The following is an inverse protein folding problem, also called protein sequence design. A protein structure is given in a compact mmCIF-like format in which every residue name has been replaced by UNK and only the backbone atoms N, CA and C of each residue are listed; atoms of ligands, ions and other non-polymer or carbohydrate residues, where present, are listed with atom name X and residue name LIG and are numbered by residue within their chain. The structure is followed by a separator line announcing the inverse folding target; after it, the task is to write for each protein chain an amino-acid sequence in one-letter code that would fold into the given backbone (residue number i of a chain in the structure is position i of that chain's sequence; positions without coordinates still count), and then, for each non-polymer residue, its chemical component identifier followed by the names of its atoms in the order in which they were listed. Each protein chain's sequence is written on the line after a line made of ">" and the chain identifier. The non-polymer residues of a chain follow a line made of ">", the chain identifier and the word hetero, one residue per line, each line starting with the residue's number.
data_IF_087223614330
#
_entry.id   IF_087223614330
#
_cell.length_a   1.000
_cell.length_b   1.000
_cell.length_c   1.000
_cell.angle_alpha   90.00
_cell.angle_beta   90.00
_cell.angle_gamma   90.00
#
_symmetry.space_group_name_H-M   'P 1'
#
loop_
_entity.id
_entity.type
_entity.pdbx_description
1 polymer ?
#
# COMPACT_ATOMS: atom_id res chain seq x y z
N UNK A 1 9.61 -15.10 25.51
CA UNK A 1 10.40 -15.60 24.34
C UNK A 1 11.35 -14.48 24.31
N UNK A 2 12.52 -14.93 23.94
CA UNK A 2 13.65 -14.28 23.36
C UNK A 2 13.68 -14.29 21.64
N UNK A 3 13.13 -13.41 20.74
CA UNK A 3 13.46 -13.97 19.50
C UNK A 3 14.21 -13.10 18.84
N UNK A 4 15.37 -13.37 17.40
CA UNK A 4 15.45 -12.33 16.78
C UNK A 4 15.00 -12.20 15.18
N UNK A 5 14.83 -11.07 14.83
CA UNK A 5 14.09 -10.98 13.58
C UNK A 5 15.33 -10.58 12.42
N UNK A 6 15.93 -11.34 11.48
CA UNK A 6 16.51 -10.66 10.45
C UNK A 6 16.32 -10.39 9.12
N UNK A 7 16.87 -8.57 8.93
CA UNK A 7 16.11 -7.65 8.32
C UNK A 7 14.59 -6.98 8.79
N UNK A 8 14.62 -6.10 8.46
CA UNK A 8 13.83 -4.43 8.79
C UNK A 8 13.18 -4.10 7.94
N UNK A 9 13.02 -5.00 6.55
CA UNK A 9 12.01 -4.54 5.74
C UNK A 9 10.43 -4.43 6.34
N UNK A 10 9.66 -4.07 5.92
CA UNK A 10 8.20 -4.58 6.22
C UNK A 10 7.45 -5.23 6.62
N UNK A 11 8.48 -6.50 5.95
CA UNK A 11 7.77 -8.05 6.47
C UNK A 11 8.78 -8.13 7.96
N UNK A 12 9.46 -7.83 7.81
CA UNK A 12 10.60 -7.79 9.25
C UNK A 12 10.53 -7.14 10.64
N UNK A 13 9.54 -5.45 10.25
CA UNK A 13 9.19 -4.39 11.44
C UNK A 13 7.93 -5.30 11.25
N UNK A 14 6.55 -5.40 10.78
CA UNK A 14 5.60 -6.18 11.29
C UNK A 14 5.82 -7.19 11.43
N UNK A 15 6.15 -8.42 11.80
CA UNK A 15 6.85 -9.75 12.44
C UNK A 15 7.27 -9.37 13.45
N UNK A 16 8.64 -8.14 14.07
CA UNK A 16 8.72 -7.92 15.39
C UNK A 16 7.60 -7.63 15.85
N UNK A 17 7.08 -6.15 15.59
CA UNK A 17 5.92 -5.02 15.90
C UNK A 17 4.85 -6.41 16.85
N UNK A 18 4.26 -7.74 16.20
CA UNK A 18 3.26 -8.51 16.46
C UNK A 18 3.58 -9.09 17.77
N UNK A 19 5.12 -9.75 17.15
CA UNK A 19 5.93 -10.34 18.26
C UNK A 19 5.86 -10.11 19.66
N UNK A 20 6.28 -8.49 19.58
CA UNK A 20 6.78 -7.88 21.02
C UNK A 20 4.89 -7.51 21.42
N UNK A 21 4.28 -6.86 20.94
CA UNK A 21 3.17 -6.90 20.86
C UNK A 21 2.40 -8.11 22.08
N UNK A 22 2.85 -9.47 21.46
CA UNK A 22 2.33 -10.53 22.35
C UNK A 22 3.20 -10.54 23.58
N UNK A 23 4.40 -9.54 24.28
CA UNK A 23 4.72 -9.77 25.18
C UNK A 23 6.38 -10.97 25.17
N UNK A 24 6.72 -10.96 23.86
CA UNK A 24 8.06 -11.26 23.52
C UNK A 24 9.48 -10.15 23.36
N UNK A 25 10.83 -10.54 23.85
CA UNK A 25 11.38 -9.92 24.03
C UNK A 25 12.01 -10.13 22.31
N UNK A 26 11.81 -8.93 21.95
CA UNK A 26 12.44 -9.24 20.27
C UNK A 26 13.33 -7.96 19.87
N UNK A 27 14.76 -8.42 18.75
CA UNK A 27 15.54 -8.06 18.12
C UNK A 27 15.34 -8.46 16.97
N UNK A 28 15.44 -7.01 16.18
CA UNK A 28 15.87 -6.98 15.03
C UNK A 28 17.11 -6.62 14.73
N UNK A 29 18.17 -7.64 13.85
CA UNK A 29 19.42 -7.22 13.33
C UNK A 29 18.73 -6.78 10.98
N UNK A 30 19.71 -5.93 11.14
CA UNK A 30 19.64 -4.98 9.96
C UNK A 30 21.03 -4.83 9.65
N UNK A 31 21.49 -5.32 8.30
CA UNK A 31 22.61 -5.12 7.40
C UNK A 31 22.65 -4.07 7.16
N UNK A 32 22.45 -3.46 7.12
CA UNK A 32 22.46 -1.49 6.21
C UNK A 32 22.29 -1.07 7.50
N UNK A 33 22.53 0.66 7.50
CA UNK A 33 22.61 1.30 8.33
C UNK A 33 21.31 1.93 8.20
N UNK A 34 20.52 1.86 7.52
CA UNK A 34 18.81 2.74 7.67
C UNK A 34 17.66 1.26 7.46
N UNK A 35 16.90 1.56 8.08
CA UNK A 35 15.50 0.63 7.90
C UNK A 35 15.07 0.48 7.06
N UNK A 36 14.01 -0.33 6.47
CA UNK A 36 13.12 -0.28 5.52
C UNK A 36 12.98 -0.80 4.24
N UNK A 37 13.90 -1.84 4.66
CA UNK A 37 14.43 -2.72 3.36
C UNK A 37 14.14 -2.03 1.48
N UNK A 38 13.29 -2.42 0.73
CA UNK A 38 13.30 -1.90 -0.20
C UNK A 38 12.52 -0.46 -0.28
N UNK A 39 11.65 -0.38 0.51
CA UNK A 39 11.18 1.48 1.16
C UNK A 39 12.49 2.42 1.44
N UNK A 40 13.51 2.00 0.70
CA UNK A 40 14.73 2.75 1.22
C UNK A 40 14.72 4.28 0.82
N UNK A 41 14.90 5.14 1.24
CA UNK A 41 15.47 6.29 0.59
C UNK A 41 16.63 6.70 0.47
N UNK A 42 17.13 6.97 -0.49
CA UNK A 42 18.26 7.41 -1.23
C UNK A 42 18.82 8.88 -0.82
N UNK A 43 19.98 9.38 -0.40
CA UNK A 43 20.10 10.61 -0.42
C UNK A 43 21.30 11.23 -0.86
N UNK A 44 21.13 11.93 -2.10
CA UNK A 44 23.20 11.94 -2.71
C UNK A 44 22.61 14.12 -3.34
N UNK A 45 23.75 14.74 -2.53
CA UNK A 45 24.30 16.29 -2.98
C UNK A 45 22.49 16.95 -2.93
N UNK A 46 21.81 16.36 -1.47
CA UNK A 46 20.72 16.82 -1.15
C UNK A 46 19.36 17.18 -1.65
N UNK A 47 19.67 15.49 -2.45
CA UNK A 47 18.29 15.45 -3.23
C UNK A 47 17.74 13.65 -2.51
N UNK A 48 16.69 13.68 -2.50
CA UNK A 48 16.15 12.65 -2.10
C UNK A 48 15.51 11.32 -2.97
N UNK A 49 15.88 10.20 -3.03
CA UNK A 49 14.72 9.52 -4.03
C UNK A 49 14.81 8.00 -3.40
N UNK A 50 13.34 8.09 -4.19
CA UNK A 50 12.57 6.98 -3.03
C UNK A 50 12.97 5.97 -3.92
N UNK A 51 13.69 4.66 -3.42
CA UNK A 51 13.95 3.58 -4.24
C UNK A 51 12.72 2.54 -4.06
N UNK A 52 11.52 2.55 -3.88
CA UNK A 52 10.57 1.67 -3.20
C UNK A 52 9.35 2.12 -3.69
N UNK A 53 7.88 1.88 -3.20
CA UNK A 53 6.93 2.16 -2.71
C UNK A 53 6.87 3.52 -2.71
N UNK A 54 5.91 4.41 -3.41
CA UNK A 54 5.83 5.64 -3.11
C UNK A 54 4.23 5.69 -2.40
N UNK A 55 3.52 4.98 -2.78
CA UNK A 55 2.08 5.14 -3.12
C UNK A 55 1.89 3.70 -1.78
N UNK A 56 0.73 4.35 -0.74
CA UNK A 56 0.26 3.30 0.40
C UNK A 56 -0.58 3.37 -0.27
N UNK A 57 -1.05 1.66 -0.46
CA UNK A 57 -1.95 1.51 -0.91
C UNK A 57 -3.47 1.18 0.00
N UNK A 58 -2.70 0.97 1.22
CA UNK A 58 -3.41 -0.49 2.34
C UNK A 58 -2.79 0.36 3.84
N UNK A 59 -3.19 1.76 3.90
CA UNK A 59 -2.79 2.30 5.06
C UNK A 59 -3.50 1.48 6.16
N UNK A 60 -4.52 1.09 6.45
CA UNK A 60 -5.17 0.10 7.35
C UNK A 60 -4.31 -0.42 7.99
N UNK A 61 -3.12 -1.28 7.01
CA UNK A 61 -1.99 -2.20 7.98
C UNK A 61 -0.76 -1.80 8.50
N UNK A 62 -0.99 -0.62 7.71
CA UNK A 62 0.19 0.33 8.77
C UNK A 62 -0.63 0.89 10.10
N UNK A 63 -1.61 1.11 10.10
CA UNK A 63 -2.76 2.10 11.61
C UNK A 63 -2.55 0.78 12.46
N UNK A 64 -3.00 -0.58 11.62
CA UNK A 64 -3.01 -1.84 12.78
C UNK A 64 -2.15 -1.83 14.09
N UNK A 65 -0.11 -1.54 13.26
CA UNK A 65 0.86 -2.12 13.46
C UNK A 65 0.98 -1.17 14.23
N UNK A 66 1.01 0.47 14.40
CA UNK A 66 0.72 1.05 15.44
C UNK A 66 0.00 0.70 16.67
N UNK A 67 -1.57 0.71 16.39
CA UNK A 67 -2.41 0.37 17.67
C UNK A 67 -2.12 -1.23 17.90
N UNK A 68 -1.09 -1.94 17.25
CA UNK A 68 -0.71 -3.31 18.12
C UNK A 68 -0.13 -2.96 19.47
N UNK A 69 1.12 -1.26 19.02
CA UNK A 69 2.05 -0.91 19.78
C UNK A 69 1.59 -0.02 20.95
N UNK A 70 0.34 0.29 20.69
CA UNK A 70 -0.24 1.11 21.95
C UNK A 70 -0.07 2.33 21.54
N UNK A 71 -0.23 2.89 19.99
CA UNK A 71 0.17 4.42 19.49
C UNK A 71 -0.80 4.72 18.54
N UNK A 72 -0.55 6.12 18.09
CA UNK A 72 -1.92 6.18 17.25
C UNK A 72 -1.26 6.50 15.68
N UNK A 73 -1.46 6.05 14.76
CA UNK A 73 -0.25 6.45 13.29
C UNK A 73 -0.09 8.12 13.15
N UNK A 74 -1.33 8.81 13.08
CA UNK A 74 -0.81 10.18 13.13
C UNK A 74 -0.33 10.79 13.90
N UNK A 75 0.47 10.13 15.11
CA UNK A 75 1.46 10.83 16.08
C UNK A 75 3.17 10.76 15.35
N UNK A 76 2.96 10.00 14.13
CA UNK A 76 4.26 9.50 13.56
C UNK A 76 4.54 9.21 12.16
N UNK A 77 3.06 9.53 11.12
CA UNK A 77 3.39 9.55 10.16
C UNK A 77 2.00 10.35 9.65
N UNK A 78 1.88 11.57 8.89
CA UNK A 78 1.25 11.86 7.94
C UNK A 78 1.13 11.62 6.65
N UNK A 79 -0.10 10.13 6.29
CA UNK A 79 -1.09 9.75 4.97
C UNK A 79 -1.50 11.00 4.31
N UNK A 80 -1.12 11.69 3.12
CA UNK A 80 -1.74 12.59 2.40
C UNK A 80 -2.62 11.90 1.55
N UNK A 81 -3.82 12.06 1.08
CA UNK A 81 -4.32 11.80 -0.15
C UNK A 81 -3.90 12.42 -1.52
N UNK A 82 -3.38 11.46 -2.28
CA UNK A 82 -2.89 11.92 -3.50
C UNK A 82 -4.36 12.05 -5.14
N UNK A 83 -3.82 13.11 -5.24
CA UNK A 83 -5.67 13.68 -6.21
C UNK A 83 -4.65 14.65 -7.71
N UNK A 84 -4.81 13.73 -8.69
CA UNK A 84 -5.06 12.44 -9.19
C UNK A 84 -3.87 11.12 -8.80
N UNK A 85 -4.38 10.06 -8.58
CA UNK A 85 -3.55 9.45 -8.41
C UNK A 85 -2.64 8.94 -9.35
N UNK A 86 -2.84 8.74 -10.97
CA UNK A 86 -2.44 9.06 -11.95
C UNK A 86 -2.54 10.06 -13.09
N UNK A 87 -1.77 10.70 -13.92
CA UNK A 87 -1.93 11.64 -14.33
C UNK A 87 -1.68 11.40 -15.96
N UNK A 88 -2.52 10.48 -16.82
CA UNK A 88 -1.70 10.02 -17.96
C UNK A 88 -2.14 10.96 -19.19
N UNK A 89 -1.10 10.90 -20.63
CA UNK A 89 -0.59 12.03 -20.69
C UNK A 89 -0.33 11.16 -22.69
N UNK A 90 -1.10 11.35 -23.54
CA UNK A 90 -0.98 11.15 -24.61
C UNK A 90 -0.38 12.35 -25.87
N UNK A 91 0.16 11.94 -26.96
CA UNK A 91 1.51 12.65 -27.75
C UNK A 91 0.28 13.22 -28.41
N UNK A 92 -1.35 13.46 -28.80
CA UNK A 92 -2.07 14.12 -29.16
C UNK A 92 -2.86 15.46 -28.33
N UNK A 93 -2.00 15.35 -27.06
CA UNK A 93 -2.43 16.48 -25.72
C UNK A 93 -3.43 15.81 -25.23
N UNK A 94 -3.90 14.93 -25.68
CA UNK A 94 -5.38 14.20 -24.58
C UNK A 94 -4.60 13.69 -23.21
N UNK A 95 -5.58 14.69 -21.82
CA UNK A 95 -4.98 14.08 -20.84
C UNK A 95 -6.12 13.12 -20.19
N UNK A 96 -6.02 12.08 -19.52
CA UNK A 96 -6.71 11.67 -18.35
C UNK A 96 -6.03 11.54 -16.69
N UNK A 97 -7.28 11.81 -15.92
CA UNK A 97 -6.60 12.23 -14.66
C UNK A 97 -7.33 10.90 -13.95
N UNK A 98 -6.64 9.97 -13.28
CA UNK A 98 -7.40 8.73 -12.77
C UNK A 98 -7.17 9.74 -11.28
N UNK A 99 -8.75 9.53 -10.44
CA UNK A 99 -9.03 9.86 -9.13
C UNK A 99 -9.70 8.91 -8.21
N UNK A 100 -10.59 9.16 -7.35
CA UNK A 100 -11.75 8.41 -7.06
C UNK A 100 -12.68 9.25 -7.06
N UNK A 101 -12.90 10.14 -8.13
CA UNK A 101 -13.97 10.46 -8.15
C UNK A 101 -14.63 9.71 -9.46
N UNK A 102 -15.70 9.12 -9.52
CA UNK A 102 -16.26 8.26 -10.42
C UNK A 102 -17.19 8.94 -11.14
N UNK A 103 -17.73 9.97 -10.97
CA UNK A 103 -18.28 10.79 -11.95
C UNK A 103 -17.13 11.64 -12.72
N UNK A 104 -16.28 12.11 -12.31
CA UNK A 104 -15.29 12.98 -13.27
C UNK A 104 -14.66 11.48 -13.89
N UNK A 105 -14.20 10.11 -13.38
CA UNK A 105 -13.90 9.51 -14.38
C UNK A 105 -14.95 9.27 -15.52
N UNK A 106 -16.07 8.96 -14.96
CA UNK A 106 -17.24 8.81 -16.21
C UNK A 106 -17.10 9.61 -17.64
N UNK A 107 -16.99 10.98 -17.51
CA UNK A 107 -16.96 11.83 -17.93
C UNK A 107 -16.10 11.93 -18.76
N UNK A 108 -14.75 11.97 -18.21
CA UNK A 108 -13.71 12.00 -19.05
C UNK A 108 -13.44 10.44 -19.95
N UNK A 109 -13.65 9.76 -19.83
CA UNK A 109 -13.99 8.45 -20.83
C UNK A 109 -14.98 8.28 -21.69
N UNK A 110 -16.49 9.06 -21.49
CA UNK A 110 -17.27 9.61 -22.58
C UNK A 110 -16.86 10.69 -22.93
N UNK A 111 -15.35 11.59 -23.51
CA UNK A 111 -15.06 12.52 -23.95
C UNK A 111 -14.04 11.75 -24.89
N UNK A 112 -13.28 10.31 -24.53
CA UNK A 112 -12.49 9.65 -25.01
C UNK A 112 -12.88 8.76 -26.06
N UNK A 113 -14.39 7.86 -25.48
CA UNK A 113 -15.64 6.91 -25.83
C UNK A 113 -16.52 6.79 -25.26
N UNK A 114 -17.23 7.39 -25.45
CA UNK A 114 -18.74 7.15 -24.47
C UNK A 114 -19.45 5.96 -24.84
N UNK A 115 -19.07 4.93 -25.47
CA UNK A 115 -19.46 3.73 -25.56
C UNK A 115 -19.01 2.74 -24.79
N UNK A 116 -17.47 3.37 -23.87
CA UNK A 116 -17.04 2.25 -23.22
C UNK A 116 -17.15 2.43 -21.62
N UNK A 117 -18.22 3.43 -21.42
CA UNK A 117 -18.85 4.07 -20.20
C UNK A 117 -19.05 2.30 -19.07
N UNK A 118 -20.33 1.94 -19.92
CA UNK A 118 -20.84 0.21 -19.11
C UNK A 118 -19.97 -0.78 -19.06
N UNK A 119 -18.96 -0.57 -20.05
CA UNK A 119 -17.58 -1.82 -19.99
C UNK A 119 -17.13 -1.49 -18.83
N UNK A 120 -16.89 0.18 -18.55
CA UNK A 120 -15.68 0.58 -17.50
C UNK A 120 -16.47 0.50 -16.14
N UNK A 121 -17.74 0.23 -16.12
CA UNK A 121 -18.40 0.67 -14.69
C UNK A 121 -19.11 -1.50 -14.47
N UNK A 122 -18.79 -2.18 -15.09
CA UNK A 122 -18.71 -3.65 -14.95
C UNK A 122 -16.61 -4.39 -14.77
N UNK A 123 -16.17 -3.47 -15.10
CA UNK A 123 -15.10 -4.17 -15.21
C UNK A 123 -14.77 -3.69 -13.16
N UNK A 124 -15.24 -2.31 -13.24
CA UNK A 124 -14.99 -1.68 -11.66
C UNK A 124 -15.36 -2.17 -10.76
N UNK A 125 -16.84 -3.00 -10.72
CA UNK A 125 -17.41 -4.12 -10.20
C UNK A 125 -16.68 -5.33 -9.81
N UNK A 126 -15.98 -5.72 -10.87
CA UNK A 126 -15.53 -6.73 -10.97
C UNK A 126 -14.21 -6.52 -9.56
N UNK A 127 -13.47 -5.46 -9.91
CA UNK A 127 -12.45 -5.23 -9.41
C UNK A 127 -12.65 -5.11 -7.92
N UNK A 128 -14.27 -4.43 -7.65
CA UNK A 128 -14.90 -4.41 -5.86
C UNK A 128 -14.43 -5.88 -5.74
N UNK A 129 -15.01 -6.40 -6.57
CA UNK A 129 -15.38 -8.26 -5.86
C UNK A 129 -13.79 -8.40 -5.55
N UNK A 130 -13.05 -8.50 -6.45
CA UNK A 130 -11.37 -8.98 -6.42
C UNK A 130 -11.11 -8.34 -4.94
N UNK A 131 -10.68 -7.37 -4.82
CA UNK A 131 -10.87 -6.72 -4.17
C UNK A 131 -11.02 -6.90 -2.56
N UNK A 132 -12.53 -7.44 -2.39
CA UNK A 132 -13.37 -7.59 -1.63
C UNK A 132 -12.44 -9.12 -0.97
N UNK A 133 -12.56 -10.07 -1.71
CA UNK A 133 -11.62 -11.73 -1.98
C UNK A 133 -10.40 -11.50 -1.45
N UNK A 134 -9.81 -11.25 -2.40
CA UNK A 134 -8.20 -10.56 -1.25
C UNK A 134 -7.99 -10.24 -0.75
N UNK A 135 -8.35 -9.04 0.44
CA UNK A 135 -8.27 -8.22 1.11
C UNK A 135 -9.19 -8.54 2.39
N UNK A 136 -10.21 -8.96 2.06
CA UNK A 136 -10.98 -8.99 3.55
C UNK A 136 -11.51 -10.63 3.73
N UNK A 137 -10.91 -11.50 2.38
CA UNK A 137 -11.59 -13.45 2.79
C UNK A 137 -10.72 -13.52 3.03
N UNK A 138 -9.53 -13.40 2.28
CA UNK A 138 -8.13 -13.85 1.92
C UNK A 138 -6.86 -13.86 2.85
N UNK A 139 -7.12 -12.45 3.68
CA UNK A 139 -5.81 -12.14 4.88
C UNK A 139 -6.08 -12.80 5.74
N UNK A 140 -5.43 -13.88 5.55
CA UNK A 140 -5.27 -15.16 6.57
C UNK A 140 -3.88 -15.74 5.63
N UNK A 141 -3.24 -16.18 6.99
CA UNK A 141 -1.73 -17.05 6.64
C UNK A 141 -2.63 -18.61 5.82
N UNK A 142 -1.62 -18.89 4.78
CA UNK A 142 -1.75 -19.94 4.00
C UNK A 142 -1.30 -21.17 4.48
N UNK A 143 -1.88 -21.60 6.10
CA UNK A 143 -0.67 -22.64 6.76
C UNK A 143 -0.91 -23.98 6.47
N UNK A 144 -1.78 -24.54 5.68
CA UNK A 144 -1.94 -25.43 5.06
C UNK A 144 -2.54 -25.97 3.24
N UNK A 145 -1.76 -26.83 2.95
CA UNK A 145 -2.56 -27.08 1.41
C UNK A 145 -4.06 -26.96 1.64
N UNK A 146 -5.41 -27.35 2.80
CA UNK A 146 -6.04 -27.58 2.32
C UNK A 146 -7.31 -26.59 2.62
N UNK A 147 -6.65 -25.21 2.12
CA UNK A 147 -7.14 -23.95 1.46
C UNK A 147 -7.15 -23.99 -0.08
N UNK A 148 -7.14 -25.14 -0.51
CA UNK A 148 -7.51 -24.93 -2.32
C UNK A 148 -8.54 -26.23 -2.58
#
# INVERSE_FOLDING_TARGET
>A
MKIVVIGSGFGGLSCAIRLQAQGHDVKIIEKRNKLGGRAYVYEQDGFKFDGGPTIITAPWLIDELFTLAGKQTADYVKLVKIDPFYNIRWEDGTVFNYNDDKQNLYAQIAKINPKEIESYKKFAKSLDEIYRVGFELIDKPFSSIAIW
#
